data_IF_317292813357
#
_entry.id   IF_317292813357
#
_cell.length_a   1.000
_cell.length_b   1.000
_cell.length_c   1.000
_cell.angle_alpha   90.00
_cell.angle_beta   90.00
_cell.angle_gamma   90.00
#
_symmetry.space_group_name_H-M   'P 1'
#
loop_
_entity.id
_entity.type
_entity.pdbx_description
1 polymer ?
#
# COMPACT_ATOMS: atom_id res chain seq x y z
N UNK A 1 -8.65 2.12 6.58
CA UNK A 1 -7.28 1.96 7.21
C UNK A 1 -6.87 2.98 8.17
N UNK A 2 -7.78 4.23 7.72
CA UNK A 2 -7.11 5.00 8.85
C UNK A 2 -8.31 4.87 10.28
N UNK A 3 -9.67 4.55 9.67
CA UNK A 3 -10.66 3.83 11.02
C UNK A 3 -10.08 2.65 12.04
N UNK A 4 -9.25 1.76 11.48
CA UNK A 4 -8.63 0.95 11.74
C UNK A 4 -6.81 1.51 12.75
N UNK A 5 -6.18 2.59 13.06
CA UNK A 5 -5.81 3.20 13.24
C UNK A 5 -6.34 3.61 14.55
N UNK A 6 -7.12 4.33 14.56
CA UNK A 6 -7.97 5.12 15.84
C UNK A 6 -8.76 4.63 16.82
N UNK A 7 -9.70 3.55 16.15
CA UNK A 7 -10.23 2.60 17.12
C UNK A 7 -9.71 1.09 16.90
N UNK A 8 -9.33 0.71 16.11
CA UNK A 8 -8.94 -0.93 15.97
C UNK A 8 -9.36 -1.88 15.38
N UNK A 9 -10.64 -0.99 14.74
CA UNK A 9 -11.05 -2.18 13.64
C UNK A 9 -11.64 -1.08 12.78
N UNK A 10 -11.96 -1.27 11.60
CA UNK A 10 -13.01 -1.01 10.23
C UNK A 10 -14.12 -0.46 10.65
N UNK A 11 -13.98 0.92 10.80
CA UNK A 11 -15.35 1.46 11.44
C UNK A 11 -16.12 1.56 9.79
N UNK A 12 -17.51 2.15 9.72
CA UNK A 12 -18.62 2.19 8.81
C UNK A 12 -18.37 3.97 8.66
N UNK A 13 -18.94 4.08 7.55
CA UNK A 13 -18.31 5.80 7.13
C UNK A 13 -20.09 6.33 6.72
N UNK A 14 -20.63 7.50 7.12
CA UNK A 14 -21.65 7.84 6.64
C UNK A 14 -21.82 7.61 5.22
N UNK A 15 -22.92 7.79 4.93
CA UNK A 15 -23.82 7.58 3.36
C UNK A 15 -22.45 8.43 2.49
N UNK A 16 -22.54 10.08 3.38
CA UNK A 16 -21.78 11.18 2.28
C UNK A 16 -20.64 11.55 2.82
N UNK A 17 -19.47 11.02 2.97
CA UNK A 17 -18.63 11.09 4.30
C UNK A 17 -17.52 12.28 3.81
N UNK A 18 -17.70 12.24 2.34
CA UNK A 18 -16.63 13.82 1.43
C UNK A 18 -16.87 14.77 1.72
N UNK A 19 -17.89 15.34 1.89
CA UNK A 19 -17.82 16.94 2.35
C UNK A 19 -17.22 17.19 3.73
N UNK A 20 -17.45 16.25 4.58
CA UNK A 20 -16.81 16.38 6.31
C UNK A 20 -15.51 16.38 6.18
N UNK A 21 -15.19 14.81 5.33
CA UNK A 21 -13.56 15.09 5.33
C UNK A 21 -12.66 15.54 4.18
N UNK A 22 -13.46 16.34 3.37
CA UNK A 22 -12.83 17.97 2.58
C UNK A 22 -12.52 18.73 3.19
N UNK A 23 -13.40 19.01 4.25
CA UNK A 23 -13.79 20.28 5.47
C UNK A 23 -12.52 19.93 6.71
N UNK A 24 -11.97 18.81 6.34
CA UNK A 24 -10.95 18.02 7.58
C UNK A 24 -11.39 17.34 8.54
N UNK A 25 -12.78 17.36 8.53
CA UNK A 25 -13.10 16.26 9.55
C UNK A 25 -13.06 14.64 9.02
N UNK A 26 -11.76 14.39 9.58
CA UNK A 26 -11.15 12.91 9.26
C UNK A 26 -11.95 12.02 10.36
N UNK A 27 -12.93 11.95 11.36
CA UNK A 27 -13.58 11.84 12.52
C UNK A 27 -15.15 11.15 12.49
N UNK A 28 -15.66 11.63 11.53
CA UNK A 28 -17.08 11.63 10.81
C UNK A 28 -17.41 10.04 10.30
N UNK A 29 -16.54 9.14 11.46
CA UNK A 29 -17.27 7.44 11.22
C UNK A 29 -18.13 7.10 12.18
N UNK A 30 -18.92 6.04 11.89
CA UNK A 30 -19.73 5.64 12.85
C UNK A 30 -19.47 4.52 13.88
N UNK A 31 -19.86 4.43 14.71
CA UNK A 31 -19.07 3.70 15.94
C UNK A 31 -19.79 2.05 16.07
N UNK A 32 -20.26 1.55 14.19
CA UNK A 32 -20.44 0.59 13.71
C UNK A 32 -19.26 -0.23 13.20
N UNK A 33 -19.07 -1.15 12.93
CA UNK A 33 -17.79 -1.91 12.55
C UNK A 33 -18.29 -2.37 10.79
N UNK A 34 -17.24 -1.74 9.69
CA UNK A 34 -17.83 -2.46 8.49
C UNK A 34 -17.40 -3.58 8.18
N UNK A 35 -18.28 -4.18 6.86
CA UNK A 35 -17.99 -4.86 6.38
C UNK A 35 -16.31 -5.68 6.18
N UNK A 36 -15.61 -6.15 6.43
CA UNK A 36 -14.53 -6.33 5.86
C UNK A 36 -14.29 -8.03 5.52
N UNK A 37 -13.69 -7.96 3.87
CA UNK A 37 -13.76 -9.43 3.13
C UNK A 37 -11.85 -9.38 2.97
N UNK A 38 -11.18 -8.68 3.53
CA UNK A 38 -9.55 -8.52 3.29
C UNK A 38 -9.07 -9.29 4.82
N UNK A 39 -7.63 -9.94 4.89
CA UNK A 39 -6.92 -9.58 5.87
C UNK A 39 -6.71 -8.20 6.22
N UNK A 40 -6.32 -7.89 7.53
CA UNK A 40 -5.87 -6.39 8.04
C UNK A 40 -4.61 -5.81 7.21
N UNK A 41 -4.02 -6.96 7.13
CA UNK A 41 -2.05 -6.44 7.09
C UNK A 41 -2.06 -5.27 6.41
N UNK A 42 -2.50 -5.14 5.01
CA UNK A 42 -2.12 -4.23 4.25
C UNK A 42 -2.85 -2.85 4.77
N UNK A 43 -4.25 -2.79 5.11
CA UNK A 43 -4.64 -1.79 6.03
C UNK A 43 -3.77 -1.34 6.98
N UNK A 44 -3.56 -1.80 7.49
CA UNK A 44 -2.40 -1.81 9.06
C UNK A 44 -0.88 -1.22 8.15
N UNK A 45 -0.47 -1.29 7.36
CA UNK A 45 0.98 -0.77 6.06
C UNK A 45 0.66 0.50 5.79
N UNK A 46 -0.66 0.97 5.45
CA UNK A 46 -1.12 1.87 4.94
C UNK A 46 -1.47 2.71 6.02
N UNK A 47 -2.15 2.21 7.14
CA UNK A 47 -2.08 3.14 8.45
C UNK A 47 -1.01 3.73 8.97
N UNK A 48 -0.26 2.85 9.06
CA UNK A 48 1.82 3.22 9.48
C UNK A 48 1.82 4.56 8.98
N UNK A 49 2.19 4.63 7.05
CA UNK A 49 2.19 5.85 6.21
C UNK A 49 1.19 7.22 6.74
N UNK A 50 -0.03 6.86 7.11
CA UNK A 50 -1.07 7.50 7.70
C UNK A 50 -0.77 8.41 9.01
N UNK A 51 0.15 7.57 9.68
CA UNK A 51 0.69 8.08 11.47
C UNK A 51 1.81 8.60 11.66
N UNK A 52 2.53 8.65 10.54
CA UNK A 52 3.77 8.55 10.86
C UNK A 52 3.74 10.60 9.44
N UNK A 53 3.13 10.66 8.81
CA UNK A 53 3.30 11.74 7.89
C UNK A 53 2.40 12.68 8.03
N UNK A 54 1.24 12.85 8.73
CA UNK A 54 0.51 14.06 8.62
C UNK A 54 -1.02 13.89 9.04
N UNK A 55 -1.10 12.24 8.71
CA UNK A 55 -2.38 11.88 9.41
C UNK A 55 -3.28 11.59 7.74
N UNK A 56 -4.96 11.40 7.90
CA UNK A 56 -5.98 11.32 6.95
C UNK A 56 -6.23 12.16 6.38
N UNK A 57 -6.13 13.99 6.97
CA UNK A 57 -6.32 15.55 6.04
C UNK A 57 -5.24 15.34 4.65
N UNK A 58 -3.98 14.31 5.24
CA UNK A 58 -2.95 14.76 3.90
C UNK A 58 -3.59 13.86 2.71
N UNK A 59 -3.75 14.16 1.62
CA UNK A 59 -4.27 12.92 0.50
C UNK A 59 -2.92 11.87 0.57
N UNK A 60 -1.27 12.22 0.27
CA UNK A 60 -0.58 11.96 -0.20
C UNK A 60 -0.01 10.53 1.21
N UNK A 61 -0.42 11.02 2.17
CA UNK A 61 0.15 10.14 3.54
C UNK A 61 -0.91 8.54 3.20
N UNK A 62 -2.01 8.47 2.22
CA UNK A 62 -2.97 7.17 2.11
C UNK A 62 -1.52 6.57 1.17
N UNK A 63 -0.81 6.94 0.40
CA UNK A 63 -0.36 6.30 -0.87
C UNK A 63 1.05 6.28 -0.41
N UNK A 64 1.44 6.99 0.58
CA UNK A 64 3.46 6.75 0.97
C UNK A 64 3.48 5.20 1.19
N UNK A 65 2.84 4.05 1.70
CA UNK A 65 2.82 2.89 2.26
C UNK A 65 2.91 2.82 0.77
N UNK A 66 1.98 2.29 -0.31
CA UNK A 66 2.40 1.82 -1.46
C UNK A 66 3.43 2.33 -2.43
N UNK A 67 3.87 3.54 -2.72
CA UNK A 67 4.69 4.26 -2.79
C UNK A 67 6.27 3.30 -2.65
N UNK A 68 6.30 3.74 -1.22
CA UNK A 68 7.88 2.92 -0.67
C UNK A 68 7.83 1.64 -0.93
N UNK A 69 6.90 0.74 -0.98
CA UNK A 69 6.42 -0.95 -1.38
C UNK A 69 6.83 -1.32 -2.64
N UNK A 70 6.28 -0.45 -3.42
CA UNK A 70 6.92 0.04 -4.98
C UNK A 70 7.84 -0.21 -5.52
N UNK A 71 8.66 0.48 -4.65
CA UNK A 71 10.09 0.83 -5.06
C UNK A 71 10.68 -0.36 -4.63
N UNK A 72 10.57 -1.03 -3.45
CA UNK A 72 11.27 -1.68 -3.07
C UNK A 72 10.74 -3.54 -3.91
N UNK A 73 9.98 -3.61 -4.17
CA UNK A 73 9.21 -4.62 -5.40
C UNK A 73 10.23 -4.41 -6.18
N UNK A 74 10.95 -2.85 -7.24
CA UNK A 74 11.96 -3.14 -8.19
C UNK A 74 12.73 -3.55 -7.84
N UNK A 75 13.50 -3.23 -6.67
CA UNK A 75 14.59 -4.07 -5.67
C UNK A 75 15.04 -5.53 -6.04
N UNK A 76 13.59 -6.23 -5.31
CA UNK A 76 13.57 -7.37 -5.08
C UNK A 76 13.18 -8.34 -6.50
N UNK A 77 12.39 -7.98 -7.39
CA UNK A 77 12.46 -8.07 -8.90
C UNK A 77 13.99 -8.15 -9.24
N UNK A 78 14.84 -7.18 -8.95
CA UNK A 78 16.36 -7.06 -10.01
C UNK A 78 16.69 -8.23 -8.95
N UNK A 79 16.83 -8.01 -8.00
CA UNK A 79 17.39 -9.37 -6.73
C UNK A 79 17.19 -10.63 -7.34
N UNK A 80 15.85 -11.03 -7.40
CA UNK A 80 15.35 -12.08 -7.87
C UNK A 80 16.03 -12.61 -8.75
N UNK A 81 15.60 -12.00 -10.26
CA UNK A 81 15.88 -12.11 -11.52
C UNK A 81 17.43 -12.54 -11.46
N UNK A 82 18.51 -11.42 -11.15
CA UNK A 82 19.69 -11.55 -10.58
C UNK A 82 19.75 -13.31 -9.87
N UNK A 83 19.31 -13.56 -9.05
CA UNK A 83 19.83 -15.20 -8.36
C UNK A 83 19.38 -16.16 -9.39
N UNK A 84 17.89 -16.39 -9.87
CA UNK A 84 17.50 -17.21 -11.47
C UNK A 84 18.64 -17.16 -12.35
N UNK A 85 18.85 -16.18 -13.27
CA UNK A 85 19.82 -16.29 -13.81
C UNK A 85 21.57 -15.96 -13.88
N UNK A 86 21.72 -16.10 -12.90
CA UNK A 86 23.22 -15.77 -12.37
C UNK A 86 23.81 -14.49 -12.84
N UNK A 87 22.74 -13.79 -13.23
CA UNK A 87 23.61 -12.12 -14.08
C UNK A 87 23.03 -11.21 -13.63
N UNK A 88 23.71 -10.13 -13.55
CA UNK A 88 23.75 -9.10 -12.71
C UNK A 88 23.16 -8.23 -14.21
N UNK A 89 23.12 -8.00 -15.30
CA UNK A 89 22.76 -7.56 -16.12
C UNK A 89 21.04 -7.92 -16.29
N UNK A 90 21.09 -9.18 -16.29
CA UNK A 90 19.51 -9.61 -16.33
C UNK A 90 18.54 -8.91 -15.06
N UNK A 91 19.29 -9.62 -13.67
CA UNK A 91 19.03 -8.63 -12.80
C UNK A 91 18.28 -6.84 -13.01
N UNK A 92 19.04 -6.15 -13.64
CA UNK A 92 18.89 -4.75 -14.33
C UNK A 92 17.86 -4.80 -15.04
N UNK A 93 17.68 -5.54 -16.07
CA UNK A 93 16.21 -5.59 -17.19
C UNK A 93 15.51 -5.81 -16.42
N UNK A 94 15.45 -6.90 -15.73
CA UNK A 94 14.23 -7.21 -14.88
C UNK A 94 13.50 -6.15 -13.96
N UNK A 95 14.57 -5.57 -13.41
CA UNK A 95 14.07 -4.29 -12.28
C UNK A 95 13.60 -3.43 -12.95
N UNK A 96 14.44 -2.83 -14.39
CA UNK A 96 14.31 -1.86 -15.08
C UNK A 96 12.49 -1.87 -15.76
N UNK A 97 12.18 -3.13 -16.47
CA UNK A 97 11.25 -3.14 -16.73
C UNK A 97 9.71 -2.71 -16.18
N UNK A 98 10.37 -3.72 -14.79
CA UNK A 98 9.08 -3.48 -13.82
C UNK A 98 8.88 -1.89 -13.04
N UNK A 99 10.06 -1.32 -13.30
CA UNK A 99 10.07 0.25 -12.35
C UNK A 99 9.27 1.39 -13.32
N UNK A 100 9.79 0.72 -15.02
CA UNK A 100 8.77 1.66 -16.43
C UNK A 100 7.24 0.96 -16.58
N UNK A 101 6.92 0.05 -15.90
CA UNK A 101 5.99 -0.79 -15.76
C UNK A 101 4.35 0.06 -15.82
N UNK A 102 3.89 0.48 -16.33
CA UNK A 102 2.71 1.67 -16.54
C UNK A 102 1.65 0.67 -15.33
N UNK A 103 0.93 -0.19 -15.16
CA UNK A 103 0.43 -0.53 -14.13
C UNK A 103 1.40 -1.00 -12.27
N UNK A 104 2.55 -1.49 -12.33
CA UNK A 104 3.02 -1.11 -11.48
C UNK A 104 3.44 0.16 -10.96
N UNK A 105 3.38 1.22 -11.81
CA UNK A 105 3.50 2.85 -11.21
C UNK A 105 1.82 2.98 -10.48
N UNK A 106 1.10 2.69 -11.29
CA UNK A 106 -0.56 3.12 -11.02
C UNK A 106 -1.11 2.35 -9.71
N UNK A 107 -0.59 1.13 -9.42
CA UNK A 107 -0.66 0.72 -8.32
C UNK A 107 0.42 1.21 -7.09
N UNK A 108 1.46 1.40 -7.29
CA UNK A 108 2.14 1.97 -6.30
C UNK A 108 1.70 3.51 -5.86
N UNK A 109 1.17 4.28 -6.48
CA UNK A 109 0.61 5.37 -6.46
C UNK A 109 -0.63 5.50 -6.07
N UNK A 110 -1.63 4.08 -5.99
CA UNK A 110 -3.02 4.29 -5.44
C UNK A 110 -3.20 3.50 -4.12
N UNK A 111 -3.58 3.95 -2.93
CA UNK A 111 -3.76 3.30 -1.97
C UNK A 111 -4.68 2.35 -1.93
N UNK A 112 -4.12 1.10 -2.73
CA UNK A 112 -4.91 -0.32 -3.18
C UNK A 112 -3.98 -1.29 -2.11
N UNK A 113 -4.97 -2.44 -2.12
CA UNK A 113 -3.97 -3.42 -0.90
C UNK A 113 -3.40 -4.45 -1.94
N UNK A 114 -3.61 -4.45 -3.31
CA UNK A 114 -2.73 -5.38 -4.39
C UNK A 114 -1.16 -5.09 -4.09
N UNK A 115 -1.04 -4.09 -3.65
CA UNK A 115 0.78 -3.36 -4.01
C UNK A 115 1.48 -4.98 -2.51
N UNK A 116 0.39 -4.56 -1.71
CA UNK A 116 0.94 -4.73 -0.02
C UNK A 116 0.64 -6.18 -0.24
N UNK A 117 -0.15 -6.75 -0.76
CA UNK A 117 -0.14 -8.18 -1.36
C UNK A 117 1.29 -9.08 -2.06
N UNK A 118 1.21 -8.25 -2.94
CA UNK A 118 2.25 -8.52 -4.06
C UNK A 118 3.79 -8.33 -3.31
N UNK A 119 4.12 -7.76 -2.23
CA UNK A 119 5.73 -7.65 -1.99
C UNK A 119 6.02 -8.67 -0.93
N UNK A 120 4.57 -8.87 0.48
CA UNK A 120 4.95 -10.13 0.53
C UNK A 120 5.23 -11.63 -0.28
N UNK A 121 4.21 -11.62 -1.45
CA UNK A 121 4.74 -12.31 -2.68
C UNK A 121 5.70 -12.63 -2.74
N UNK A 122 6.05 -11.54 -3.44
CA UNK A 122 7.68 -11.73 -3.99
C UNK A 122 8.93 -11.99 -2.50
N UNK A 123 9.09 -11.08 -1.07
CA UNK A 123 9.48 -11.56 -0.08
C UNK A 123 9.48 -13.25 -0.08
N UNK A 124 8.44 -14.03 -0.38
CA UNK A 124 8.20 -15.24 0.19
C UNK A 124 8.69 -16.02 -1.03
N UNK A 125 8.49 -15.57 -2.16
CA UNK A 125 9.32 -16.25 -3.06
C UNK A 125 11.31 -16.03 -2.89
N UNK A 126 11.17 -15.09 -3.22
CA UNK A 126 12.85 -14.21 -2.99
C UNK A 126 13.36 -15.32 -1.47
N UNK A 127 12.69 -15.91 -0.66
CA UNK A 127 13.60 -16.70 0.46
C UNK A 127 13.43 -18.24 -0.17
N UNK A 128 12.91 -18.57 -1.34
CA UNK A 128 13.18 -20.04 -1.36
C UNK A 128 14.17 -20.06 -2.47
#
# INVERSE_FOLDING_TARGET
AWTLLQVGYEADWPEEPNPAFEAGDVSSFLPTADYVVHPPLGKWMIALGMRFFGGAENPWTWRIASAVVGVVAVVLVARIARRLFASTAMGIVAGALMAVDGEAIVHSRTGLLDNMLMIWVLVAFGCL
#
